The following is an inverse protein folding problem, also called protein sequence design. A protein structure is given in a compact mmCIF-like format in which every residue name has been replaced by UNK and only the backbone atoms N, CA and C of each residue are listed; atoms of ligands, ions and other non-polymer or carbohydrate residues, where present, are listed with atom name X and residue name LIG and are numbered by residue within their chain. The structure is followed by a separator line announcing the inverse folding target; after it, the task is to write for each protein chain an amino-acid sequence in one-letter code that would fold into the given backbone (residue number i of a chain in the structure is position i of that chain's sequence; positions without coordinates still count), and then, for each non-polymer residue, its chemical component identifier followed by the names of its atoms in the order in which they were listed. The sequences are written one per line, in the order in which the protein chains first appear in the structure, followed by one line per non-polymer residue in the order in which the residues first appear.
data_IF_657751284607
#
_entry.id   IF_657751284607
#
_cell.length_a   1.000
_cell.length_b   1.000
_cell.length_c   1.000
_cell.angle_alpha   90.00
_cell.angle_beta   90.00
_cell.angle_gamma   90.00
#
_symmetry.space_group_name_H-M   'P 1'
#
loop_
_entity.id
_entity.type
_entity.pdbx_description
1 polymer ?
#
# COMPACT_ATOMS: atom_id res chain seq x y z
N UNK A 1 11.82 6.61 -2.68
CA UNK A 1 11.87 7.37 -1.78
C UNK A 1 12.96 7.47 -0.67
N UNK A 2 12.88 5.44 -0.09
CA UNK A 2 14.52 4.87 0.88
C UNK A 2 15.40 4.75 -0.46
N UNK A 3 16.72 5.23 -0.28
CA UNK A 3 17.81 5.30 -1.12
C UNK A 3 19.14 3.58 -0.75
N UNK A 4 19.43 2.95 -1.10
CA UNK A 4 20.65 1.78 -0.61
C UNK A 4 21.74 2.60 0.44
N UNK A 5 21.58 2.25 1.32
CA UNK A 5 23.08 2.96 2.00
C UNK A 5 22.77 4.62 2.92
N UNK A 6 21.58 5.07 1.88
CA UNK A 6 21.25 6.32 3.39
C UNK A 6 21.10 6.33 4.89
N UNK A 7 20.88 7.24 5.24
CA UNK A 7 20.66 7.02 6.82
C UNK A 7 19.14 6.83 6.92
N UNK A 8 18.59 6.81 6.29
CA UNK A 8 17.29 6.26 6.53
C UNK A 8 17.23 5.01 6.46
N UNK A 9 17.67 4.68 5.06
CA UNK A 9 17.95 3.32 4.73
C UNK A 9 18.41 2.69 6.12
N UNK A 10 19.45 3.14 6.45
CA UNK A 10 19.87 2.66 7.91
C UNK A 10 19.38 2.45 9.20
N UNK A 11 18.31 3.16 9.27
CA UNK A 11 17.22 3.16 10.33
C UNK A 11 16.18 2.35 10.29
N UNK A 12 15.94 2.22 8.56
CA UNK A 12 14.92 1.05 8.68
C UNK A 12 14.97 -0.38 8.63
N UNK A 13 16.53 -0.26 8.08
CA UNK A 13 16.86 -1.92 8.90
C UNK A 13 17.02 -2.01 10.48
N UNK A 14 17.58 -0.88 11.03
CA UNK A 14 17.40 -1.30 12.23
C UNK A 14 16.20 -1.93 12.91
N UNK A 15 15.44 -0.60 12.23
CA UNK A 15 13.80 -0.97 13.23
C UNK A 15 13.23 -2.12 12.86
N UNK A 16 13.65 -2.55 11.15
CA UNK A 16 13.13 -3.86 10.70
C UNK A 16 11.58 -3.50 10.20
N UNK A 17 10.67 -3.40 11.18
CA UNK A 17 9.32 -3.19 10.69
C UNK A 17 8.68 -2.66 11.43
N UNK A 18 7.31 -1.98 11.39
CA UNK A 18 6.72 -1.20 11.95
C UNK A 18 6.16 -2.16 13.19
N UNK A 19 5.95 -1.44 14.33
CA UNK A 19 5.31 -2.22 15.94
C UNK A 19 4.46 -1.56 16.07
N UNK A 20 2.99 -2.21 15.77
CA UNK A 20 1.64 -1.97 16.56
C UNK A 20 1.13 -2.28 17.96
N UNK A 21 1.44 -1.07 18.99
CA UNK A 21 1.18 -1.34 20.18
C UNK A 21 -0.52 -0.98 20.54
N UNK A 22 -0.91 -1.35 21.41
CA UNK A 22 -2.61 -1.33 22.08
C UNK A 22 -2.84 0.18 21.74
N UNK A 23 -2.34 1.01 21.65
CA UNK A 23 -2.60 2.49 21.91
C UNK A 23 -1.59 3.19 20.78
N UNK A 24 -0.44 2.93 20.35
CA UNK A 24 0.06 3.50 19.39
C UNK A 24 1.04 2.52 18.41
N UNK A 25 1.66 3.59 17.55
CA UNK A 25 2.46 2.66 16.64
C UNK A 25 4.05 3.30 16.42
N UNK A 26 5.01 2.57 17.14
CA UNK A 26 6.28 2.52 16.53
C UNK A 26 6.72 2.38 14.78
N UNK A 27 6.28 3.63 14.38
CA UNK A 27 6.78 3.38 12.66
C UNK A 27 8.32 3.10 12.33
N UNK A 28 8.38 2.18 11.25
CA UNK A 28 9.63 1.94 10.67
C UNK A 28 10.35 3.44 9.74
N UNK A 29 9.67 3.99 9.25
CA UNK A 29 10.05 4.95 8.19
C UNK A 29 9.24 6.10 8.84
N UNK A 30 9.51 7.30 8.94
CA UNK A 30 9.15 9.00 9.16
C UNK A 30 7.73 8.55 8.87
N UNK A 31 6.89 9.18 9.06
CA UNK A 31 5.29 9.57 8.99
C UNK A 31 5.26 10.63 7.89
N UNK A 32 6.30 11.54 7.62
CA UNK A 32 6.29 12.01 6.43
C UNK A 32 6.38 11.05 5.05
N UNK A 33 7.09 10.20 5.12
CA UNK A 33 6.90 9.31 4.03
C UNK A 33 6.05 8.09 4.08
N UNK A 34 5.56 7.54 5.59
CA UNK A 34 4.84 6.52 5.68
C UNK A 34 3.48 6.56 5.43
N UNK A 35 2.99 7.71 6.05
CA UNK A 35 1.61 8.41 5.41
C UNK A 35 1.18 9.48 5.08
N UNK A 36 2.36 10.46 4.21
CA UNK A 36 2.71 11.23 3.57
C UNK A 36 2.83 10.21 2.07
N UNK A 37 3.94 10.79 1.37
CA UNK A 37 4.77 10.67 0.32
C UNK A 37 4.33 9.14 0.33
N UNK A 38 4.37 7.90 0.50
CA UNK A 38 4.14 6.72 0.44
C UNK A 38 2.60 5.87 0.12
N UNK A 39 2.19 6.66 1.10
CA UNK A 39 0.91 6.49 1.54
C UNK A 39 -0.16 6.29 0.07
N UNK A 40 -0.90 5.71 -0.05
CA UNK A 40 -1.47 5.87 -1.58
C UNK A 40 -3.21 6.56 -1.26
N UNK A 41 -3.03 7.96 -1.07
CA UNK A 41 -4.25 8.76 -0.13
C UNK A 41 -5.17 8.76 -1.51
N UNK A 42 -6.45 8.92 -1.40
CA UNK A 42 -7.06 9.12 -2.58
C UNK A 42 -7.09 10.75 -3.47
N UNK A 43 -7.53 10.92 -4.34
CA UNK A 43 -7.45 12.30 -5.47
C UNK A 43 -6.06 13.21 -5.41
N UNK A 44 -4.90 11.89 -5.28
CA UNK A 44 -3.65 11.96 -5.63
C UNK A 44 -2.60 11.38 -6.51
N UNK A 45 -1.88 11.59 -6.90
CA UNK A 45 -1.08 10.85 -8.16
C UNK A 45 -0.21 10.25 -7.14
N UNK A 46 0.25 8.95 -7.16
CA UNK A 46 0.92 8.28 -6.64
C UNK A 46 1.98 7.36 -7.37
N UNK A 47 3.60 7.13 -6.99
CA UNK A 47 4.25 5.75 -7.72
C UNK A 47 4.05 4.97 -6.85
N UNK A 48 3.97 3.75 -7.91
CA UNK A 48 3.29 2.45 -7.45
C UNK A 48 4.71 1.14 -8.24
N UNK A 49 4.68 0.58 -7.17
CA UNK A 49 5.24 -0.80 -8.34
C UNK A 49 3.92 -1.72 -8.20
N UNK A 50 3.31 -2.03 -9.31
CA UNK A 50 1.98 -2.64 -9.70
C UNK A 50 2.44 -4.27 -9.80
N UNK A 51 1.81 -5.63 -9.44
CA UNK A 51 1.58 -6.69 -9.74
C UNK A 51 -0.32 -6.61 -10.75
N UNK A 52 0.13 -7.29 -11.96
CA UNK A 52 -1.17 -7.53 -12.50
C UNK A 52 -1.30 -8.35 -13.44
N UNK A 53 -2.80 -9.25 -12.90
CA UNK A 53 -2.89 -10.95 -13.18
C UNK A 53 -3.90 -10.59 -14.37
N UNK A 54 -4.13 -11.76 -15.09
CA UNK A 54 -5.28 -12.19 -15.70
C UNK A 54 -5.60 -13.76 -15.20
N UNK A 55 -7.12 -13.59 -14.44
CA UNK A 55 -7.47 -14.83 -13.88
C UNK A 55 -8.93 -15.10 -14.54
N UNK A 56 -9.35 -16.35 -14.46
CA UNK A 56 -10.70 -16.44 -14.60
C UNK A 56 -11.59 -16.79 -13.45
N UNK A 57 -12.41 -16.95 -13.04
CA UNK A 57 -13.34 -16.96 -12.18
C UNK A 57 -13.15 -18.25 -10.71
N UNK A 58 -12.18 -19.16 -11.22
CA UNK A 58 -11.57 -19.83 -10.53
C UNK A 58 -10.37 -19.76 -10.03
N UNK A 59 -9.85 -18.40 -10.24
CA UNK A 59 -8.62 -17.89 -9.59
C UNK A 59 -7.49 -18.35 -10.06
N UNK A 60 -7.67 -19.28 -11.38
CA UNK A 60 -6.32 -19.83 -12.58
C UNK A 60 -5.67 -18.57 -13.05
N UNK A 61 -4.42 -18.05 -12.63
CA UNK A 61 -3.66 -17.24 -13.63
C UNK A 61 -2.96 -17.43 -14.67
N UNK A 62 -3.53 -16.72 -15.60
CA UNK A 62 -2.81 -16.87 -17.17
C UNK A 62 -1.87 -15.92 -17.68
N UNK A 63 -1.87 -15.24 -16.76
CA UNK A 63 -0.68 -14.26 -17.24
C UNK A 63 -0.25 -13.35 -15.83
N UNK A 64 0.82 -12.82 -15.78
CA UNK A 64 1.37 -12.06 -14.73
C UNK A 64 1.84 -10.77 -15.47
N UNK A 65 2.15 -9.72 -15.05
CA UNK A 65 2.87 -8.59 -15.22
C UNK A 65 3.36 -7.67 -13.59
N UNK A 66 4.64 -7.54 -13.86
CA UNK A 66 5.29 -6.59 -12.95
C UNK A 66 5.54 -5.37 -13.42
N UNK A 67 5.43 -4.52 -12.88
CA UNK A 67 6.37 -3.29 -13.05
C UNK A 67 6.28 -1.60 -12.33
N UNK A 68 6.57 -0.90 -12.54
CA UNK A 68 6.69 0.74 -11.92
C UNK A 68 5.57 1.07 -12.73
N UNK A 69 4.51 1.40 -12.17
CA UNK A 69 3.07 2.62 -12.90
C UNK A 69 2.97 4.13 -11.63
N UNK A 70 2.30 4.56 -12.01
CA UNK A 70 1.34 5.63 -11.77
C UNK A 70 0.04 5.49 -11.62
N UNK A 71 -0.84 5.59 -10.12
CA UNK A 71 -1.70 5.36 -9.98
C UNK A 71 -2.59 6.31 -9.43
N UNK A 72 -4.14 7.04 -9.40
CA UNK A 72 -4.95 7.81 -8.81
C UNK A 72 -5.70 7.08 -8.21
N UNK A 73 -5.77 7.16 -6.72
CA UNK A 73 -6.58 6.22 -5.66
C UNK A 73 -8.10 7.13 -5.94
N UNK A 74 -9.12 6.66 -6.15
CA UNK A 74 -10.50 7.04 -6.22
C UNK A 74 -11.38 7.56 -5.09
N UNK A 75 -10.83 6.35 -4.44
CA UNK A 75 -11.37 6.55 -2.64
C UNK A 75 -10.89 5.36 -1.58
N UNK A 76 -10.67 5.73 -0.38
CA UNK A 76 -10.22 4.92 0.87
C UNK A 76 -11.32 4.40 1.53
N UNK A 77 -11.74 3.61 1.27
CA UNK A 77 -12.39 2.49 2.18
C UNK A 77 -12.32 1.94 3.29
N UNK A 78 -13.21 1.97 4.78
CA UNK A 78 -13.00 0.80 5.46
C UNK A 78 -13.22 -0.47 5.28
N UNK A 79 -13.13 -1.38 5.73
CA UNK A 79 -13.89 -2.58 6.11
C UNK A 79 -14.95 -2.71 5.84
N UNK A 80 -15.74 -1.74 7.05
CA UNK A 80 -17.37 -1.99 6.97
C UNK A 80 -17.98 -1.22 5.55
N UNK A 81 -17.30 -0.20 4.99
CA UNK A 81 -17.63 0.74 3.85
C UNK A 81 -17.45 -0.50 3.08
N UNK A 82 -16.66 -1.11 2.41
CA UNK A 82 -16.55 -2.50 1.42
C UNK A 82 -17.90 -3.00 1.62
N UNK A 83 -17.89 -3.95 2.85
CA UNK A 83 -18.96 -4.90 3.10
C UNK A 83 -20.29 -4.68 2.61
N UNK A 84 -20.60 -3.30 3.05
CA UNK A 84 -22.17 -2.71 2.84
C UNK A 84 -21.90 -3.02 1.42
N UNK A 85 -21.12 -2.39 1.05
CA UNK A 85 -21.13 -2.29 -0.83
C UNK A 85 -21.35 -3.71 -1.08
N UNK A 86 -21.10 -4.52 -0.51
CA UNK A 86 -21.04 -5.54 -1.59
C UNK A 86 -22.38 -6.76 -0.88
N UNK A 87 -23.10 -5.96 0.25
CA UNK A 87 -24.05 -7.18 0.70
C UNK A 87 -25.07 -6.44 0.05
N UNK A 88 -25.49 -4.80 -0.43
CA UNK A 88 -26.18 -3.96 -0.84
C UNK A 88 -26.39 -4.30 -2.38
N UNK A 89 -25.05 -5.02 -3.35
CA UNK A 89 -25.07 -4.98 -4.59
C UNK A 89 -25.93 -6.46 -4.78
N UNK A 90 -26.78 -7.47 -3.89
CA UNK A 90 -27.07 -8.62 -3.33
C UNK A 90 -28.93 -8.35 -3.18
#
# INVERSE_FOLDING_TARGET
YVTPGSILDDEAVVRATSVYLVDRVVPMLPEVLSNGACSLRPNEDKYTFSAVFEMDEKGRIYNEWFGRTAIHSDRRFAYEEAQQIIDDNH
#
